data_IF_895022007896
#
_entry.id   IF_895022007896
#
_cell.length_a   1.000
_cell.length_b   1.000
_cell.length_c   1.000
_cell.angle_alpha   90.00
_cell.angle_beta   90.00
_cell.angle_gamma   90.00
#
_symmetry.space_group_name_H-M   'P 1'
#
loop_
_entity.id
_entity.type
_entity.pdbx_description
1 polymer ?
#
# COMPACT_ATOMS: atom_id res chain seq x y z
N UNK A 1 9.33 -2.72 51.03
CA UNK A 1 9.64 -3.50 49.95
C UNK A 1 8.43 -3.62 49.36
N UNK A 2 8.55 -3.19 47.81
CA UNK A 2 7.34 -3.23 46.77
C UNK A 2 7.20 -4.20 46.11
N UNK A 3 6.28 -5.03 46.57
CA UNK A 3 6.42 -6.43 45.72
C UNK A 3 6.42 -5.69 43.66
N UNK A 4 7.02 -6.21 43.06
CA UNK A 4 6.89 -6.03 41.87
C UNK A 4 5.63 -6.76 41.79
N UNK A 5 4.94 -6.10 40.53
CA UNK A 5 3.28 -6.64 40.20
C UNK A 5 3.73 -8.04 39.18
N UNK A 6 3.24 -9.16 39.88
CA UNK A 6 3.21 -10.42 39.42
C UNK A 6 2.81 -10.59 37.60
N UNK A 7 3.42 -10.87 36.82
CA UNK A 7 2.48 -10.77 35.38
C UNK A 7 1.84 -11.55 35.29
N UNK A 8 0.30 -11.47 35.60
CA UNK A 8 -0.12 -12.98 35.82
C UNK A 8 -0.55 -13.75 33.96
N UNK A 9 -0.01 -14.79 33.89
CA UNK A 9 0.23 -15.56 32.45
C UNK A 9 -0.95 -16.21 32.71
N UNK A 10 -1.21 -16.88 32.13
CA UNK A 10 -2.71 -17.65 31.59
C UNK A 10 -2.38 -18.80 30.30
N UNK A 11 -2.17 -20.17 30.60
CA UNK A 11 -1.98 -20.70 29.60
C UNK A 11 -3.43 -21.26 29.49
N UNK A 12 -4.08 -21.47 27.29
CA UNK A 12 -5.36 -21.71 27.17
C UNK A 12 -5.29 -22.49 25.95
N UNK A 13 -6.25 -23.45 26.49
CA UNK A 13 -6.22 -24.56 25.28
C UNK A 13 -7.28 -24.66 24.60
N UNK A 14 -8.80 -24.34 25.08
CA UNK A 14 -10.06 -24.31 24.50
C UNK A 14 -10.36 -22.40 24.42
N UNK A 15 -11.55 -22.88 23.93
CA UNK A 15 -12.27 -21.22 23.61
C UNK A 15 -13.12 -20.58 24.63
N UNK A 16 -13.66 -21.62 25.63
CA UNK A 16 -14.09 -21.16 27.17
C UNK A 16 -13.03 -20.44 27.91
N UNK A 17 -11.40 -21.31 27.66
CA UNK A 17 -10.60 -20.53 28.74
C UNK A 17 -10.03 -19.38 28.03
N UNK A 18 -9.94 -19.14 26.57
CA UNK A 18 -9.71 -18.29 26.13
C UNK A 18 -10.95 -16.88 26.15
N UNK A 19 -11.83 -17.13 26.04
CA UNK A 19 -13.03 -16.18 26.61
C UNK A 19 -12.53 -15.71 28.12
N UNK A 20 -12.72 -16.41 28.81
CA UNK A 20 -12.47 -16.00 30.31
C UNK A 20 -11.36 -15.30 30.55
N UNK A 21 -9.80 -15.25 29.45
CA UNK A 21 -8.81 -14.91 29.78
C UNK A 21 -9.13 -13.69 29.36
N UNK A 22 -9.43 -13.30 28.13
CA UNK A 22 -9.70 -11.79 27.58
C UNK A 22 -10.69 -11.19 28.33
N UNK A 23 -11.65 -11.70 29.24
CA UNK A 23 -12.27 -10.64 30.31
C UNK A 23 -11.79 -10.43 31.25
N UNK A 24 -10.42 -11.22 31.66
CA UNK A 24 -10.30 -10.94 33.25
C UNK A 24 -8.83 -9.87 33.05
N UNK A 25 -9.24 -8.62 33.58
CA UNK A 25 -8.08 -7.19 33.45
C UNK A 25 -6.97 -7.83 34.62
N UNK A 26 -6.61 -9.03 35.41
CA UNK A 26 -5.94 -9.51 35.97
C UNK A 26 -4.81 -10.41 35.18
N UNK A 27 -5.53 -10.74 33.76
CA UNK A 27 -4.40 -11.72 33.00
C UNK A 27 -3.93 -10.46 32.23
N UNK A 28 -2.43 -10.65 32.05
CA UNK A 28 -1.88 -9.64 31.53
C UNK A 28 -1.20 -10.41 30.05
N UNK A 29 -0.96 -11.54 30.00
CA UNK A 29 -0.41 -12.78 29.03
C UNK A 29 -1.26 -13.84 28.91
N UNK A 30 -1.53 -14.11 27.53
CA UNK A 30 -2.75 -15.16 27.14
C UNK A 30 -1.62 -16.07 25.97
N UNK A 31 -1.11 -17.14 26.82
CA UNK A 31 -0.63 -18.04 26.17
C UNK A 31 -1.51 -19.35 25.62
N UNK A 32 -1.29 -19.43 23.99
CA UNK A 32 -2.63 -20.05 24.01
C UNK A 32 -1.58 -20.93 23.31
N UNK A 33 -2.36 -22.89 23.63
CA UNK A 33 -1.26 -23.95 23.25
C UNK A 33 -2.23 -24.81 22.55
N UNK A 34 -3.17 -24.60 21.83
CA UNK A 34 -3.58 -25.52 20.89
C UNK A 34 -4.44 -24.55 19.61
N UNK A 35 -4.35 -25.07 18.69
CA UNK A 35 -5.56 -24.94 17.38
C UNK A 35 -7.03 -24.32 18.24
N UNK A 36 -7.71 -23.26 18.17
CA UNK A 36 -8.95 -23.30 18.52
C UNK A 36 -10.13 -22.67 17.05
N UNK A 37 -11.39 -23.55 17.26
CA UNK A 37 -12.27 -22.48 16.09
C UNK A 37 -13.45 -22.44 16.44
N UNK A 38 -14.55 -21.80 15.57
CA UNK A 38 -15.37 -21.83 16.11
C UNK A 38 -15.75 -20.80 17.10
N UNK A 39 -14.32 -19.52 17.05
CA UNK A 39 -14.48 -18.54 17.92
C UNK A 39 -15.41 -17.45 17.53
N UNK A 40 -15.92 -16.88 18.28
CA UNK A 40 -16.90 -15.38 18.35
C UNK A 40 -15.50 -14.54 18.52
N UNK A 41 -16.35 -13.22 17.71
CA UNK A 41 -15.34 -12.14 17.93
C UNK A 41 -14.70 -11.89 19.50
N UNK A 42 -13.58 -11.90 19.71
CA UNK A 42 -12.65 -11.39 20.47
C UNK A 42 -12.15 -9.97 20.86
N UNK A 43 -12.08 -9.61 22.27
CA UNK A 43 -11.93 -8.42 22.76
C UNK A 43 -10.51 -8.22 23.56
N UNK A 44 -9.97 -7.80 23.44
CA UNK A 44 -8.60 -7.49 24.52
C UNK A 44 -8.64 -6.82 25.34
N UNK A 45 -8.41 -7.11 26.81
CA UNK A 45 -8.25 -5.58 27.35
C UNK A 45 -7.11 -5.05 27.20
N UNK A 46 -7.19 -3.85 27.79
CA UNK A 46 -6.09 -3.20 27.73
C UNK A 46 -4.88 -3.75 28.58
N UNK A 47 -3.76 -3.38 27.48
CA UNK A 47 -2.31 -3.91 28.19
C UNK A 47 -2.55 -5.15 27.74
N UNK A 48 -3.18 -6.36 27.58
CA UNK A 48 -3.10 -7.61 26.94
C UNK A 48 -2.29 -8.25 26.29
N UNK A 49 -1.53 -8.92 26.24
CA UNK A 49 -1.14 -9.65 25.08
C UNK A 49 -1.29 -11.15 24.72
N UNK A 50 -1.53 -11.32 23.67
CA UNK A 50 -2.07 -12.50 23.04
C UNK A 50 -1.07 -12.99 22.00
N UNK A 51 -0.67 -14.57 22.33
CA UNK A 51 0.19 -15.07 21.87
C UNK A 51 0.70 -17.37 21.63
N UNK A 52 0.79 -17.64 21.01
CA UNK A 52 1.18 -19.11 20.45
C UNK A 52 2.46 -19.12 22.39
N UNK A 53 1.77 -20.36 22.92
CA UNK A 53 2.65 -20.93 23.66
C UNK A 53 4.04 -21.47 23.34
N UNK A 54 3.87 -21.57 21.64
CA UNK A 54 5.04 -22.82 21.02
C UNK A 54 5.58 -21.53 19.79
N UNK A 55 6.40 -22.28 19.01
CA UNK A 55 7.52 -21.30 17.85
C UNK A 55 6.63 -21.52 16.89
N UNK A 56 5.58 -22.70 17.03
CA UNK A 56 4.50 -22.35 16.07
C UNK A 56 3.63 -21.30 16.01
N UNK A 57 2.96 -21.25 14.50
CA UNK A 57 1.96 -20.27 14.74
C UNK A 57 0.45 -21.40 15.21
N UNK A 58 0.00 -20.83 16.26
CA UNK A 58 -1.13 -21.60 16.46
C UNK A 58 -2.35 -20.68 16.10
N UNK A 59 -3.81 -21.53 14.99
CA UNK A 59 -4.72 -21.60 14.51
C UNK A 59 -6.04 -20.88 15.64
N UNK A 60 -6.21 -19.81 15.29
CA UNK A 60 -7.49 -19.08 15.46
C UNK A 60 -8.60 -18.59 14.82
N UNK A 61 -9.83 -19.93 14.40
CA UNK A 61 -10.56 -19.71 13.37
C UNK A 61 -12.10 -19.70 14.39
N UNK A 62 -11.91 -17.88 13.72
CA UNK A 62 -13.81 -17.30 13.64
C UNK A 62 -14.64 -18.27 13.56
N UNK A 63 -15.81 -17.60 13.67
CA UNK A 63 -17.14 -17.99 12.48
C UNK A 63 -17.39 -17.43 12.03
N UNK A 64 -17.94 -17.77 10.25
CA UNK A 64 -18.35 -17.36 9.51
C UNK A 64 -19.53 -16.15 9.90
N UNK A 65 -18.89 -15.30 9.07
CA UNK A 65 -19.75 -13.80 9.10
C UNK A 65 -19.39 -12.76 10.83
N UNK A 66 -18.28 -13.18 11.05
CA UNK A 66 -17.94 -12.71 12.23
C UNK A 66 -15.95 -12.18 12.34
N UNK A 67 -16.20 -10.64 12.15
CA UNK A 67 -14.71 -10.20 13.14
C UNK A 67 -13.61 -11.24 13.59
N UNK A 68 -12.56 -10.52 13.64
CA UNK A 68 -11.71 -11.83 14.81
C UNK A 68 -11.46 -11.16 16.03
N UNK A 69 -10.29 -10.05 15.82
CA UNK A 69 -9.70 -9.99 17.43
C UNK A 69 -9.75 -8.09 17.17
N UNK A 70 -10.34 -7.64 18.15
CA UNK A 70 -10.76 -6.58 18.48
C UNK A 70 -9.54 -5.47 19.69
N UNK A 71 -8.38 -5.16 19.07
CA UNK A 71 -7.52 -4.65 20.03
C UNK A 71 -7.80 -3.23 20.58
N UNK A 72 -7.69 -2.90 21.93
CA UNK A 72 -8.15 -1.55 22.53
C UNK A 72 -6.54 -0.70 22.79
N UNK A 73 -6.32 -0.52 23.72
CA UNK A 73 -4.68 0.09 24.26
C UNK A 73 -3.58 -1.17 24.81
N UNK A 74 -2.33 -0.74 24.75
CA UNK A 74 -1.32 -1.33 24.57
C UNK A 74 -1.43 -2.37 24.78
N UNK A 75 -1.90 -3.69 23.64
CA UNK A 75 -1.93 -4.86 23.04
C UNK A 75 -0.71 -5.08 22.29
N UNK A 76 -0.53 -6.25 22.43
CA UNK A 76 0.61 -7.34 21.97
C UNK A 76 -0.11 -8.75 20.81
N UNK A 77 0.33 -8.71 19.81
CA UNK A 77 -0.24 -10.09 19.29
C UNK A 77 0.79 -10.50 18.93
N UNK A 78 0.99 -12.07 19.12
CA UNK A 78 2.47 -12.53 18.64
C UNK A 78 2.02 -13.96 17.74
N UNK A 79 2.86 -14.53 16.98
CA UNK A 79 2.93 -15.49 16.27
C UNK A 79 1.48 -16.66 15.88
N UNK A 80 0.90 -15.98 15.89
CA UNK A 80 -0.75 -16.05 15.56
C UNK A 80 -1.09 -16.02 14.38
N UNK A 81 -2.09 -17.38 13.65
CA UNK A 81 -2.57 -17.19 12.58
C UNK A 81 -4.32 -17.49 12.99
N UNK A 82 -4.85 -16.26 12.41
CA UNK A 82 -6.07 -15.57 12.50
C UNK A 82 -6.72 -15.96 11.45
N UNK A 83 -8.04 -16.77 11.33
CA UNK A 83 -8.58 -17.29 10.27
C UNK A 83 -10.77 -16.41 9.95
N UNK A 84 -10.07 -15.48 9.67
CA UNK A 84 -12.13 -15.04 9.25
C UNK A 84 -12.04 -15.44 8.06
N UNK A 85 -13.64 -15.00 7.58
CA UNK A 85 -14.18 -14.93 6.26
C UNK A 85 -13.14 -13.77 5.32
N UNK A 86 -12.80 -13.59 4.49
CA UNK A 86 -11.89 -12.72 3.92
C UNK A 86 -12.45 -11.41 3.56
N UNK A 87 -13.89 -11.36 3.36
CA UNK A 87 -14.86 -9.90 3.75
C UNK A 87 -14.43 -9.64 5.58
N UNK A 88 -13.94 -10.20 6.35
CA UNK A 88 -14.25 -9.33 7.78
C UNK A 88 -13.04 -9.20 8.23
N UNK A 89 -12.55 -8.67 9.02
CA UNK A 89 -11.35 -8.03 9.94
C UNK A 89 -11.25 -9.19 10.75
N UNK A 90 -9.48 -9.44 10.10
CA UNK A 90 -8.77 -10.61 11.36
C UNK A 90 -8.59 -9.67 12.64
N UNK A 91 -7.59 -8.51 12.27
CA UNK A 91 -7.84 -7.59 13.62
C UNK A 91 -8.19 -6.12 13.15
N UNK A 92 -8.49 -5.67 14.13
CA UNK A 92 -9.32 -4.15 13.93
C UNK A 92 -9.13 -4.09 15.45
N UNK A 93 -9.28 -2.29 15.83
CA UNK A 93 -9.33 -1.82 17.11
C UNK A 93 -10.23 -1.24 17.28
N UNK A 94 -10.98 -1.23 18.51
CA UNK A 94 -11.58 -0.12 19.25
C UNK A 94 -11.45 1.25 19.23
N UNK A 95 -12.31 1.93 18.86
CA UNK A 95 -12.71 3.49 18.65
C UNK A 95 -12.84 4.55 19.60
N UNK A 96 -13.81 3.61 20.96
CA UNK A 96 -13.83 4.11 21.77
C UNK A 96 -12.90 4.47 22.91
N UNK A 97 -11.77 4.49 22.46
CA UNK A 97 -10.53 4.15 23.69
C UNK A 97 -9.98 5.69 23.12
N UNK A 98 -9.22 6.75 24.11
CA UNK A 98 -8.60 8.10 23.59
C UNK A 98 -7.23 7.73 23.60
N UNK A 99 -6.96 6.71 23.39
CA UNK A 99 -5.68 6.25 22.75
C UNK A 99 -5.30 5.08 22.89
N UNK A 100 -4.79 4.30 21.80
CA UNK A 100 -4.29 3.08 20.97
C UNK A 100 -3.21 2.55 22.58
N UNK A 101 -2.11 3.63 22.53
CA UNK A 101 -1.25 3.32 23.78
C UNK A 101 -0.23 2.67 22.28
N UNK A 102 0.75 1.90 23.18
CA UNK A 102 1.57 1.24 21.95
C UNK A 102 0.90 -0.19 21.63
N UNK A 103 0.37 -0.67 20.25
CA UNK A 103 -0.51 -1.56 19.67
C UNK A 103 1.26 -2.42 18.92
N UNK A 104 1.29 -3.80 19.40
CA UNK A 104 2.30 -4.29 18.68
C UNK A 104 1.56 -5.91 17.87
N UNK A 105 2.49 -5.50 16.89
CA UNK A 105 1.88 -7.10 16.09
C UNK A 105 3.32 -7.88 15.44
N UNK A 106 2.75 -9.07 15.93
CA UNK A 106 4.10 -9.66 15.49
C UNK A 106 4.18 -10.81 15.07
N UNK A 107 4.93 -11.82 13.73
CA UNK A 107 5.19 -12.60 13.01
C UNK A 107 3.83 -12.94 13.68
N UNK A 108 2.56 -12.63 13.10
CA UNK A 108 1.10 -13.01 12.70
C UNK A 108 0.44 -13.23 10.93
N UNK A 109 -0.02 -14.18 11.09
CA UNK A 109 -0.77 -14.44 9.50
C UNK A 109 -2.18 -14.06 9.74
N UNK A 110 -2.76 -13.51 8.30
CA UNK A 110 -4.14 -13.41 8.62
C UNK A 110 -4.91 -14.16 6.94
N UNK A 111 -6.33 -14.49 7.43
CA UNK A 111 -6.97 -14.46 6.30
C UNK A 111 -8.26 -13.26 7.33
N UNK A 112 -8.39 -12.53 6.34
CA UNK A 112 -8.74 -11.41 6.47
C UNK A 112 -8.57 -9.95 7.09
N UNK A 113 -9.03 -8.67 6.60
CA UNK A 113 -8.09 -7.44 6.55
C UNK A 113 -7.40 -7.31 8.04
N UNK A 114 -6.58 -6.51 8.02
CA UNK A 114 -5.82 -5.83 9.20
C UNK A 114 -6.16 -4.48 9.47
N UNK A 115 -6.96 -3.87 10.05
CA UNK A 115 -7.02 -2.53 10.22
C UNK A 115 -7.38 -1.58 11.38
N UNK A 116 -6.60 -0.33 11.53
CA UNK A 116 -6.15 0.22 12.88
C UNK A 116 -6.83 1.89 12.13
N UNK A 117 -7.85 2.37 13.15
CA UNK A 117 -8.25 3.45 12.38
C UNK A 117 -8.14 4.37 13.67
N UNK A 118 -7.72 5.28 13.64
CA UNK A 118 -7.81 6.68 14.63
C UNK A 118 -8.85 7.22 14.25
N UNK A 119 -10.24 6.98 14.78
CA UNK A 119 -11.26 7.93 14.27
C UNK A 119 -12.38 7.83 15.79
N UNK A 120 -12.75 8.87 15.57
CA UNK A 120 -14.01 8.81 16.99
C UNK A 120 -13.36 9.58 18.23
N UNK A 121 -13.20 8.64 19.40
CA UNK A 121 -12.11 9.05 20.65
C UNK A 121 -10.53 8.77 20.40
N UNK A 122 -10.24 7.92 19.31
CA UNK A 122 -9.04 7.59 19.07
C UNK A 122 -7.83 9.08 18.90
N UNK A 123 -6.90 9.30 19.55
CA UNK A 123 -6.73 10.38 19.11
C UNK A 123 -4.86 10.78 19.68
N UNK A 124 -3.78 9.30 19.95
CA UNK A 124 -2.90 8.93 20.08
C UNK A 124 -3.22 7.77 19.78
N UNK A 125 -1.41 7.12 19.50
CA UNK A 125 -1.19 5.65 19.09
C UNK A 125 0.21 5.40 18.58
N UNK A 126 0.96 4.43 18.79
CA UNK A 126 1.88 3.96 18.06
C UNK A 126 1.40 2.64 17.87
N UNK A 127 1.94 2.58 16.76
CA UNK A 127 1.91 0.87 15.76
C UNK A 127 3.08 0.32 15.36
N UNK A 128 3.27 -1.03 15.93
CA UNK A 128 4.39 -1.36 15.69
C UNK A 128 4.38 -2.76 14.99
N UNK A 129 4.64 -3.00 13.72
CA UNK A 129 4.45 -3.93 12.98
C UNK A 129 5.79 -4.95 12.45
N UNK A 130 5.64 -6.13 12.71
CA UNK A 130 7.16 -6.66 12.18
C UNK A 130 6.43 -8.52 11.77
N UNK A 131 6.14 -8.58 10.60
CA UNK A 131 6.05 -9.95 9.87
C UNK A 131 5.18 -9.98 10.32
N UNK A 132 3.86 -9.39 9.13
CA UNK A 132 2.50 -9.64 9.24
C UNK A 132 2.33 -10.05 7.87
N UNK A 133 1.56 -11.17 7.57
CA UNK A 133 1.26 -11.91 5.97
C UNK A 133 -0.07 -11.97 5.97
N UNK A 134 -0.94 -11.34 5.36
CA UNK A 134 -2.20 -10.92 4.86
C UNK A 134 -2.62 -12.10 3.51
N UNK A 135 -2.79 -13.07 3.92
CA UNK A 135 -2.62 -14.11 2.42
C UNK A 135 -4.15 -14.26 1.84
N UNK A 136 -5.28 -13.62 2.24
CA UNK A 136 -6.77 -13.23 1.50
C UNK A 136 -7.42 -12.47 2.13
N UNK A 137 -7.95 -11.11 1.64
CA UNK A 137 -8.76 -10.14 2.13
C UNK A 137 -9.83 -9.44 1.23
N UNK A 138 -10.73 -9.46 1.82
CA UNK A 138 -11.60 -8.30 0.18
C UNK A 138 -12.05 -7.23 1.29
N UNK A 139 -11.76 -5.62 1.06
CA UNK A 139 -12.18 -4.58 1.41
C UNK A 139 -12.74 -4.17 0.69
N UNK A 140 -13.26 -4.17 -0.80
CA UNK A 140 -14.03 -3.69 -1.97
C UNK A 140 -15.28 -3.21 -1.34
N UNK A 141 -15.91 -3.73 -0.34
CA UNK A 141 -17.12 -3.59 0.52
C UNK A 141 -17.08 -2.76 1.58
N UNK A 142 -15.60 -2.09 2.26
CA UNK A 142 -15.32 -1.18 3.24
C UNK A 142 -15.83 0.63 2.65
N UNK A 143 -16.26 0.99 3.67
CA UNK A 143 -17.44 2.36 3.20
C UNK A 143 -16.30 3.65 3.61
N UNK A 144 -15.63 3.58 4.10
CA UNK A 144 -14.88 4.55 4.44
C UNK A 144 -14.01 4.36 3.41
N UNK A 145 -13.55 5.86 2.75
CA UNK A 145 -12.75 5.97 1.67
C UNK A 145 -11.95 7.12 1.43
N UNK A 146 -10.80 7.96 1.27
CA UNK A 146 -10.51 8.86 0.58
C UNK A 146 -10.56 9.17 -0.74
N UNK A 147 -10.89 10.42 -0.82
CA UNK A 147 -11.42 11.01 -2.15
C UNK A 147 -11.09 11.90 -1.92
N UNK A 148 -9.69 11.96 -3.30
CA UNK A 148 -9.28 13.73 -4.12
C UNK A 148 -8.63 12.90 -5.00
N UNK A 149 -8.38 14.51 -6.12
CA UNK A 149 -8.11 13.90 -6.83
C UNK A 149 -9.36 13.85 -7.93
N UNK A 150 -10.60 13.79 -7.74
CA UNK A 150 -11.71 13.04 -8.54
C UNK A 150 -12.15 11.27 -7.93
N UNK A 151 -11.17 11.35 -7.55
CA UNK A 151 -11.45 9.43 -7.14
C UNK A 151 -11.38 9.04 -5.98
N UNK A 152 -12.00 8.04 -5.80
CA UNK A 152 -11.80 7.22 -4.22
C UNK A 152 -11.47 6.51 -4.44
N UNK A 153 -10.48 6.03 -3.20
CA UNK A 153 -9.55 4.57 -3.04
C UNK A 153 -10.35 3.70 -1.83
N UNK A 154 -10.15 2.30 -3.03
CA UNK A 154 -10.32 1.20 -1.99
C UNK A 154 -9.43 0.95 -1.07
N UNK A 155 -9.60 0.56 0.31
CA UNK A 155 -8.90 0.22 1.54
C UNK A 155 -8.45 -0.75 1.20
N UNK A 156 -6.87 -1.21 2.14
CA UNK A 156 -5.89 -2.10 2.07
C UNK A 156 -6.83 -3.34 2.78
N UNK A 157 -6.02 -4.30 2.16
CA UNK A 157 -5.84 -5.66 3.24
C UNK A 157 -4.93 -4.90 4.45
N UNK A 158 -4.10 -4.57 4.41
CA UNK A 158 -3.53 -3.85 5.43
C UNK A 158 -3.93 -2.24 5.51
N UNK A 159 -4.58 -1.76 6.78
CA UNK A 159 -5.38 -0.47 6.28
C UNK A 159 -4.96 0.11 7.79
N UNK A 160 -3.66 1.27 8.12
CA UNK A 160 -3.59 1.99 9.31
C UNK A 160 -3.54 3.63 8.42
N UNK A 161 -4.88 4.21 8.95
CA UNK A 161 -5.58 5.41 9.02
C UNK A 161 -6.03 6.24 10.07
N UNK A 162 -5.48 7.46 10.05
CA UNK A 162 -5.81 8.84 10.75
C UNK A 162 -6.66 9.59 10.37
N UNK A 163 -7.81 9.55 10.68
CA UNK A 163 -9.19 9.78 10.41
C UNK A 163 -9.62 10.45 10.87
N UNK A 164 -8.69 11.50 12.22
CA UNK A 164 -9.57 12.45 12.49
C UNK A 164 -9.23 13.75 11.89
N UNK A 165 -10.00 14.83 11.91
CA UNK A 165 -10.39 16.08 11.38
C UNK A 165 -9.25 17.29 12.36
N UNK A 166 -8.64 16.84 13.24
CA UNK A 166 -8.04 17.43 14.10
C UNK A 166 -6.44 17.29 13.97
N UNK A 167 -5.64 18.28 13.25
CA UNK A 167 -4.62 18.25 12.63
C UNK A 167 -3.09 18.07 13.55
N UNK A 168 -3.62 18.34 14.72
CA UNK A 168 -2.35 18.44 16.12
C UNK A 168 -2.90 16.73 16.88
N UNK A 169 -3.89 15.77 16.33
CA UNK A 169 -4.03 14.10 16.52
C UNK A 169 -3.01 13.67 15.48
N UNK A 170 -1.32 13.03 16.03
CA UNK A 170 -0.77 12.23 15.58
C UNK A 170 -0.81 10.85 15.88
N UNK A 171 -0.91 9.88 14.99
CA UNK A 171 -0.03 8.29 15.02
C UNK A 171 0.94 7.96 14.29
N UNK A 172 1.76 7.36 15.30
CA UNK A 172 3.03 7.08 15.01
C UNK A 172 2.91 5.34 14.10
N UNK A 173 4.27 4.96 13.41
CA UNK A 173 4.16 3.99 13.10
C UNK A 173 5.80 3.02 12.50
N UNK A 174 5.99 2.24 13.00
CA UNK A 174 6.72 1.08 12.42
C UNK A 174 6.46 -0.09 11.65
N UNK A 175 6.28 0.08 10.42
CA UNK A 175 5.45 -1.28 9.46
C UNK A 175 6.85 -1.75 8.80
N UNK A 176 7.35 -3.23 9.03
CA UNK A 176 8.17 -3.99 8.55
C UNK A 176 7.72 -5.16 7.66
N UNK A 177 8.42 -5.74 6.88
CA UNK A 177 7.95 -7.36 6.67
C UNK A 177 6.32 -7.68 6.08
N UNK A 178 5.91 -6.75 5.26
CA UNK A 178 4.43 -6.75 5.45
C UNK A 178 4.45 -7.43 4.34
N UNK A 179 3.16 -8.17 3.97
CA UNK A 179 3.14 -9.39 3.09
C UNK A 179 1.48 -9.48 2.59
N UNK A 180 1.26 -9.53 1.47
CA UNK A 180 -0.28 -9.59 1.05
C UNK A 180 -0.54 -9.80 -0.19
N UNK A 181 -1.91 -10.88 -0.43
CA UNK A 181 -1.61 -12.22 -1.16
C UNK A 181 -1.20 -12.85 -1.52
N UNK A 182 -1.00 -13.42 -2.81
CA UNK A 182 -0.30 -14.40 -3.25
C UNK A 182 -0.04 -14.20 -5.63
N UNK A 183 0.91 -14.68 -5.45
CA UNK A 183 0.63 -14.74 -6.38
C UNK A 183 -0.09 -15.70 -7.55
N UNK A 184 -1.46 -15.40 -8.20
CA UNK A 184 -2.46 -15.73 -9.10
C UNK A 184 -3.68 -15.75 -7.87
N UNK A 185 -3.45 -15.21 -6.40
CA UNK A 185 -4.16 -14.94 -5.18
C UNK A 185 -3.95 -13.84 -4.85
N UNK A 186 -4.55 -13.19 -5.36
CA UNK A 186 -4.34 -11.06 -5.00
C UNK A 186 -5.20 -11.29 -3.74
N UNK A 187 -5.26 -10.36 -3.12
CA UNK A 187 -5.96 -9.29 -2.26
C UNK A 187 -6.63 -8.86 -3.35
N UNK A 188 -8.22 -8.44 -2.54
CA UNK A 188 -9.22 -7.79 -3.42
C UNK A 188 -9.42 -6.54 -2.35
N UNK A 189 -9.42 -5.71 -3.18
CA UNK A 189 -8.82 -4.21 -2.75
C UNK A 189 -7.66 -3.90 -2.60
N UNK A 190 -6.80 -2.36 -2.17
CA UNK A 190 -5.88 -2.64 -1.71
C UNK A 190 -5.40 -3.51 -1.69
N UNK A 191 -3.29 -3.28 -1.60
CA UNK A 191 -2.38 -4.42 -0.62
C UNK A 191 -2.67 -3.18 0.63
N UNK A 192 -1.70 -2.68 0.93
CA UNK A 192 -0.91 -1.73 1.93
C UNK A 192 -1.40 -0.43 1.63
N UNK A 193 -2.34 0.35 2.44
CA UNK A 193 -2.77 1.34 2.68
C UNK A 193 -2.47 2.21 3.96
N UNK A 194 -1.82 3.14 4.07
CA UNK A 194 -1.54 4.01 5.04
C UNK A 194 -1.71 5.20 4.51
N UNK A 195 -2.48 5.94 5.88
CA UNK A 195 -3.21 7.63 5.27
C UNK A 195 -3.18 8.24 7.07
N UNK A 196 -3.25 9.16 6.02
CA UNK A 196 -3.26 10.32 7.08
C UNK A 196 -5.19 10.70 6.77
N UNK A 197 -5.68 12.52 7.33
CA UNK A 197 -6.89 12.64 7.15
C UNK A 197 -7.20 14.23 6.28
N UNK A 198 -6.03 13.97 5.30
CA UNK A 198 -6.11 14.95 4.12
C UNK A 198 -4.86 15.96 5.05
N UNK A 199 -4.98 17.43 4.30
CA UNK A 199 -4.23 18.58 4.53
C UNK A 199 -3.85 18.93 5.81
N UNK A 200 -5.48 19.06 6.40
CA UNK A 200 -5.43 19.86 7.46
C UNK A 200 -6.34 18.58 8.47
N UNK A 201 -5.80 17.46 8.69
CA UNK A 201 -6.57 16.58 9.70
C UNK A 201 -5.48 16.01 10.43
N UNK A 202 -5.84 14.78 10.75
CA UNK A 202 -4.79 13.85 11.85
C UNK A 202 -3.72 13.56 10.76
N UNK A 203 -2.40 13.07 11.31
CA UNK A 203 -1.24 13.05 10.72
C UNK A 203 -1.17 11.53 11.22
N UNK A 204 -0.82 10.82 10.27
CA UNK A 204 0.17 9.62 10.26
C UNK A 204 1.81 9.64 10.13
N UNK A 205 2.66 9.85 11.39
CA UNK A 205 4.14 9.28 10.67
C UNK A 205 4.49 8.08 10.62
N UNK A 206 5.38 7.35 9.91
CA UNK A 206 5.67 6.18 9.59
C UNK A 206 7.31 6.43 9.82
N UNK A 207 7.98 5.45 10.19
CA UNK A 207 9.44 5.60 10.85
C UNK A 207 10.11 4.76 9.39
N UNK A 208 9.24 3.44 9.29
CA UNK A 208 9.76 2.56 8.70
C UNK A 208 8.37 1.82 7.83
N UNK A 209 8.34 1.39 6.56
CA UNK A 209 7.26 1.04 5.70
C UNK A 209 8.07 0.26 4.94
N UNK A 210 8.25 -1.36 5.40
CA UNK A 210 8.37 -2.18 4.60
C UNK A 210 7.25 -3.39 4.08
N UNK A 211 7.80 -3.20 2.79
CA UNK A 211 6.81 -4.62 2.13
C UNK A 211 7.70 -6.04 1.46
N UNK A 212 7.08 -7.21 1.92
CA UNK A 212 7.71 -7.77 1.09
C UNK A 212 6.99 -8.05 -0.10
N UNK A 213 6.23 -9.23 -0.68
CA UNK A 213 5.94 -9.57 -1.24
C UNK A 213 4.32 -9.10 -1.48
N UNK A 214 3.64 -7.99 -2.64
CA UNK A 214 1.90 -7.20 -2.19
C UNK A 214 1.34 -7.64 -3.57
N UNK A 215 0.43 -8.59 -3.78
CA UNK A 215 -0.19 -8.85 -5.15
C UNK A 215 -1.81 -8.72 -4.47
N UNK A 216 -1.92 -7.75 -5.52
CA UNK A 216 -3.52 -6.74 -5.40
C UNK A 216 -4.67 -6.89 -6.19
N UNK A 217 -5.80 -6.83 -6.15
CA UNK A 217 -6.69 -6.57 -7.72
C UNK A 217 -7.89 -6.03 -6.75
N UNK A 218 -8.24 -4.51 -7.63
CA UNK A 218 -9.58 -3.06 -7.12
C UNK A 218 -10.52 -4.10 -7.46
N UNK A 219 -10.64 -5.20 -8.64
CA UNK A 219 -11.72 -5.69 -9.13
C UNK A 219 -12.42 -4.72 -9.96
N UNK A 220 -12.21 -3.69 -9.99
CA UNK A 220 -13.41 -2.14 -10.12
C UNK A 220 -13.67 -2.65 -11.57
N UNK A 221 -14.49 -2.36 -11.76
CA UNK A 221 -15.58 -3.06 -13.03
C UNK A 221 -15.12 -1.35 -14.39
N UNK A 222 -14.76 -2.22 -15.13
CA UNK A 222 -14.42 -1.17 -16.80
C UNK A 222 -15.41 -0.26 -17.05
N UNK A 223 -14.31 0.75 -17.31
CA UNK A 223 -15.59 2.30 -17.65
C UNK A 223 -15.66 2.91 -16.07
N UNK A 224 -15.41 2.56 -14.92
CA UNK A 224 -15.71 2.94 -13.91
C UNK A 224 -14.09 4.06 -13.86
N UNK A 225 -14.55 5.01 -13.22
CA UNK A 225 -13.42 6.38 -13.47
C UNK A 225 -13.06 7.06 -12.33
N UNK A 226 -13.74 6.51 -11.30
CA UNK A 226 -13.51 7.61 -10.25
C UNK A 226 -13.36 6.42 -8.69
N UNK A 227 -12.89 5.63 -9.48
CA UNK A 227 -12.41 4.64 -8.01
C UNK A 227 -10.91 4.24 -8.58
N UNK A 228 -9.91 3.83 -7.54
CA UNK A 228 -8.81 3.25 -7.60
C UNK A 228 -8.47 2.63 -6.89
N UNK A 229 -7.73 1.16 -6.75
CA UNK A 229 -6.73 0.58 -6.04
C UNK A 229 -5.28 0.23 -6.66
N UNK A 230 -4.74 -0.39 -5.25
CA UNK A 230 -3.60 0.17 -5.47
C UNK A 230 -2.55 -1.58 -4.71
N UNK A 231 -1.31 -1.68 -5.01
CA UNK A 231 -0.71 -2.31 -4.29
C UNK A 231 -0.10 -2.24 -2.90
N UNK A 232 0.61 -0.77 -3.62
CA UNK A 232 1.06 -0.04 -1.96
C UNK A 232 0.71 1.49 -2.04
N UNK A 233 -0.13 2.18 -1.30
CA UNK A 233 -0.54 3.22 -1.63
C UNK A 233 -0.55 4.26 -0.10
N UNK A 234 0.26 5.59 0.08
CA UNK A 234 0.48 6.33 1.08
C UNK A 234 0.09 7.13 0.37
N UNK A 235 -1.14 7.48 1.14
CA UNK A 235 -2.02 8.62 0.76
C UNK A 235 -1.77 10.06 1.60
N UNK A 236 -2.53 10.92 1.66
CA UNK A 236 -2.40 12.58 1.88
C UNK A 236 -2.28 12.23 3.26
N UNK A 237 -1.78 13.38 3.85
CA UNK A 237 -1.61 13.60 4.89
C UNK A 237 -0.43 12.19 6.32
N UNK A 238 -0.22 11.36 5.19
CA UNK A 238 1.20 10.44 5.31
C UNK A 238 2.29 10.90 5.55
N UNK A 239 3.23 10.79 6.63
CA UNK A 239 5.13 11.05 6.29
C UNK A 239 5.24 10.26 6.31
N UNK A 240 6.29 9.20 5.66
CA UNK A 240 6.95 8.12 5.79
C UNK A 240 8.42 8.78 5.44
N UNK A 241 9.30 8.22 6.36
CA UNK A 241 10.53 8.77 6.56
C UNK A 241 11.27 7.65 5.63
N UNK A 242 11.06 6.23 5.76
CA UNK A 242 12.12 5.37 4.95
C UNK A 242 10.48 4.17 4.19
N UNK A 243 10.76 4.61 3.34
CA UNK A 243 9.91 3.36 2.56
C UNK A 243 10.71 2.10 1.55
N UNK A 244 10.32 0.67 1.69
CA UNK A 244 11.38 -0.43 0.99
C UNK A 244 10.11 -1.51 0.52
N UNK A 245 10.36 -1.51 -0.60
CA UNK A 245 9.26 -2.78 -0.89
C UNK A 245 10.76 -3.56 -1.76
N UNK A 246 10.91 -4.69 -0.90
CA UNK A 246 11.94 -5.71 -0.59
C UNK A 246 11.40 -7.26 -1.92
N UNK A 247 10.22 -6.92 -1.58
CA UNK A 247 9.67 -8.37 -3.03
C UNK A 247 8.49 -7.63 -4.02
N UNK A 248 8.19 -8.16 -4.91
CA UNK A 248 7.34 -7.84 -5.87
C UNK A 248 5.98 -6.86 -5.37
N UNK A 249 5.43 -6.12 -6.08
CA UNK A 249 4.50 -5.66 -5.98
C UNK A 249 3.74 -5.63 -7.40
N UNK A 250 2.69 -6.12 -7.38
CA UNK A 250 2.19 -6.93 -8.27
C UNK A 250 0.00 -6.30 -8.12
N UNK A 251 -0.29 -5.89 -9.39
CA UNK A 251 -1.95 -5.75 -9.15
C UNK A 251 -2.41 -6.01 -10.72
N UNK A 252 -3.71 -6.00 -10.71
CA UNK A 252 -4.09 -7.53 -11.67
C UNK A 252 -5.49 -6.05 -12.19
N UNK A 253 -6.15 -5.74 -11.64
CA UNK A 253 -7.41 -4.58 -11.52
C UNK A 253 -7.30 -3.31 -12.86
N UNK A 254 -8.27 -3.65 -13.19
CA UNK A 254 -8.52 -1.93 -13.60
C UNK A 254 -8.50 -0.57 -12.81
N UNK A 255 -7.84 0.07 -12.99
CA UNK A 255 -7.23 1.40 -12.51
C UNK A 255 -6.44 1.35 -11.19
N UNK A 256 -5.32 0.10 -11.47
CA UNK A 256 -4.85 -0.11 -10.09
C UNK A 256 -3.67 0.21 -10.14
N UNK A 257 -3.21 1.10 -9.28
CA UNK A 257 -2.25 1.75 -9.22
C UNK A 257 -0.72 0.79 -8.10
N UNK A 258 0.12 0.13 -8.90
CA UNK A 258 1.21 -0.67 -8.23
C UNK A 258 1.61 -0.10 -6.82
N UNK A 259 2.53 1.07 -6.88
CA UNK A 259 2.65 2.00 -6.22
C UNK A 259 2.32 3.24 -6.32
N UNK A 260 1.56 3.95 -5.41
CA UNK A 260 0.97 5.53 -5.35
C UNK A 260 1.26 6.52 -4.00
N UNK A 261 1.63 7.43 -4.55
CA UNK A 261 2.34 8.97 -3.44
C UNK A 261 1.28 9.63 -3.68
N UNK A 262 0.53 10.10 -2.43
CA UNK A 262 -0.22 11.14 -1.91
C UNK A 262 0.42 11.82 -0.70
N UNK A 263 1.17 11.05 -0.59
CA UNK A 263 1.42 11.61 1.00
C UNK A 263 2.84 12.46 0.63
N UNK A 264 3.43 12.37 2.13
CA UNK A 264 5.26 12.81 1.75
C UNK A 264 5.76 11.80 2.17
N UNK A 265 6.98 11.30 1.16
CA UNK A 265 7.94 10.06 1.60
C UNK A 265 9.64 10.92 1.17
N UNK A 266 10.60 10.79 2.12
CA UNK A 266 11.82 10.73 2.36
C UNK A 266 12.39 10.22 1.38
N UNK A 267 12.41 8.62 1.71
CA UNK A 267 13.16 7.75 0.82
C UNK A 267 12.36 6.79 0.50
N UNK A 268 12.11 6.12 -0.94
CA UNK A 268 10.96 5.14 -1.72
C UNK A 268 12.18 4.53 -2.32
N UNK A 269 12.44 3.07 -1.88
CA UNK A 269 13.75 1.97 -2.39
C UNK A 269 12.46 0.79 -2.72
N UNK A 270 12.27 0.35 -4.19
CA UNK A 270 11.77 -0.88 -4.43
C UNK A 270 12.81 -1.61 -5.20
N UNK A 271 13.20 -3.12 -4.28
CA UNK A 271 14.13 -4.23 -4.87
C UNK A 271 13.52 -5.38 -5.67
N UNK A 272 11.93 -4.93 -5.42
CA UNK A 272 11.54 -6.06 -6.10
C UNK A 272 10.65 -5.79 -7.47
N UNK A 273 10.33 -6.42 -8.87
CA UNK A 273 9.74 -5.59 -10.06
C UNK A 273 8.70 -5.50 -9.70
N UNK A 274 8.35 -4.38 -10.31
CA UNK A 274 6.98 -3.90 -10.25
C UNK A 274 5.52 -3.83 -11.19
N UNK A 275 4.61 -4.45 -10.98
CA UNK A 275 4.00 -4.59 -12.34
C UNK A 275 2.65 -4.31 -12.51
N UNK A 276 2.01 -4.14 -13.37
CA UNK A 276 0.45 -4.10 -13.24
C UNK A 276 0.00 -4.56 -14.64
N UNK A 277 -1.44 -5.32 -14.56
CA UNK A 277 -2.13 -5.75 -15.89
C UNK A 277 -3.34 -5.20 -16.14
N UNK A 278 -4.00 -4.53 -15.36
CA UNK A 278 -5.42 -3.81 -15.49
C UNK A 278 -4.96 -2.95 -16.52
N UNK A 279 -6.32 -2.91 -17.52
CA UNK A 279 -6.91 -1.16 -17.98
C UNK A 279 -6.49 -0.08 -17.30
N UNK A 280 -5.41 0.69 -17.67
CA UNK A 280 -5.10 2.37 -16.64
C UNK A 280 -4.08 1.80 -15.96
N UNK A 281 -3.90 0.54 -15.63
CA UNK A 281 -2.74 0.48 -14.72
C UNK A 281 -1.81 1.48 -14.51
N UNK A 282 -0.78 1.53 -13.21
CA UNK A 282 0.00 2.82 -13.57
C UNK A 282 1.38 1.75 -12.80
N UNK A 283 2.49 1.79 -13.28
CA UNK A 283 3.81 1.03 -12.25
C UNK A 283 3.57 2.07 -11.16
N UNK A 284 4.15 3.41 -10.94
CA UNK A 284 4.59 4.17 -10.19
C UNK A 284 3.93 5.37 -10.40
N UNK A 285 2.85 6.14 -9.64
CA UNK A 285 2.33 6.96 -9.94
C UNK A 285 2.28 8.04 -8.16
N UNK A 286 2.52 9.52 -8.81
CA UNK A 286 2.79 10.37 -7.75
C UNK A 286 2.16 11.58 -7.95
N UNK A 287 1.08 11.94 -6.75
CA UNK A 287 0.97 13.09 -6.94
C UNK A 287 1.21 13.97 -5.12
N UNK A 288 2.04 13.27 -4.67
CA UNK A 288 2.47 14.11 -2.99
C UNK A 288 4.15 14.47 -3.64
N UNK A 289 4.74 14.32 -2.33
CA UNK A 289 5.82 14.75 -2.62
C UNK A 289 7.12 13.93 -2.35
N UNK A 290 8.07 13.06 -2.63
CA UNK A 290 9.45 12.53 -2.87
C UNK A 290 10.76 13.22 -3.13
N UNK A 291 11.31 12.80 -1.83
CA UNK A 291 12.82 13.57 -2.23
C UNK A 291 13.92 12.76 -2.82
N UNK A 292 13.91 11.00 -2.17
CA UNK A 292 14.11 9.72 -2.93
C UNK A 292 13.56 9.18 -3.83
N UNK A 293 13.53 9.12 -4.74
CA UNK A 293 12.85 7.26 -5.39
C UNK A 293 14.10 6.51 -6.44
N UNK A 294 13.63 4.97 -5.90
CA UNK A 294 15.09 4.22 -6.53
C UNK A 294 13.92 2.58 -6.74
N UNK A 295 13.82 2.57 -8.04
CA UNK A 295 13.66 1.65 -8.32
C UNK A 295 14.43 0.18 -8.99
N UNK A 296 15.23 -0.79 -8.56
CA UNK A 296 16.43 -1.43 -8.59
C UNK A 296 16.18 -2.25 -9.87
N UNK A 297 14.77 -2.72 -10.16
CA UNK A 297 13.84 -4.09 -10.57
C UNK A 297 12.72 -2.86 -11.91
N UNK A 298 13.07 -3.23 -13.28
CA UNK A 298 11.68 -2.94 -13.56
C UNK A 298 10.29 -2.93 -13.63
N UNK A 299 10.00 -1.78 -14.15
CA UNK A 299 8.39 -1.34 -14.16
C UNK A 299 7.70 -1.98 -15.57
N UNK A 300 6.97 -3.13 -15.03
CA UNK A 300 6.11 -3.45 -16.44
C UNK A 300 4.48 -3.11 -16.23
N UNK A 301 3.84 -2.71 -17.25
CA UNK A 301 2.76 -2.38 -17.58
C UNK A 301 2.60 -3.24 -18.57
N UNK A 302 1.01 -3.60 -18.66
CA UNK A 302 0.92 -4.47 -19.61
C UNK A 302 -0.98 -4.09 -20.68
N UNK A 303 -1.22 -3.33 -19.25
CA UNK A 303 -3.04 -2.98 -19.63
C UNK A 303 -2.86 -1.53 -20.52
N UNK A 304 -4.00 -1.93 -21.44
CA UNK A 304 -4.35 -1.36 -22.52
C UNK A 304 -4.34 1.03 -21.31
N UNK A 305 -3.80 1.88 -21.94
CA UNK A 305 -3.70 3.31 -21.17
C UNK A 305 -2.88 3.18 -20.16
N UNK A 306 -2.38 2.00 -19.81
CA UNK A 306 -1.48 1.86 -18.57
C UNK A 306 0.01 2.77 -18.63
N UNK A 307 0.23 3.21 -17.51
CA UNK A 307 1.29 3.81 -17.54
C UNK A 307 2.66 3.05 -16.74
N UNK A 308 4.37 3.37 -17.64
CA UNK A 308 5.01 3.03 -16.52
C UNK A 308 5.28 3.73 -15.44
N UNK A 309 5.26 5.05 -15.59
CA UNK A 309 5.65 6.15 -13.98
C UNK A 309 5.13 7.24 -14.82
N UNK A 310 4.32 8.26 -13.51
CA UNK A 310 3.71 9.05 -13.68
C UNK A 310 3.81 10.33 -12.63
N UNK A 311 4.13 11.42 -12.91
CA UNK A 311 4.23 12.84 -11.90
C UNK A 311 2.83 13.18 -12.48
N UNK A 312 2.11 13.24 -11.63
CA UNK A 312 0.89 13.95 -12.06
C UNK A 312 0.49 15.44 -11.02
N UNK A 313 0.97 15.28 -10.12
CA UNK A 313 0.76 16.37 -9.05
C UNK A 313 2.07 16.57 -7.88
N UNK A 314 2.38 16.79 -6.98
CA UNK A 314 3.10 17.39 -6.27
C UNK A 314 4.88 17.30 -7.03
N UNK A 315 5.85 17.14 -6.32
CA UNK A 315 6.68 16.86 -7.14
C UNK A 315 8.16 15.85 -6.56
N UNK A 316 8.96 15.65 -7.19
CA UNK A 316 10.30 14.54 -6.83
C UNK A 316 11.14 15.04 -7.04
N UNK A 317 12.30 15.03 -6.41
CA UNK A 317 13.82 15.59 -6.26
C UNK A 317 14.07 14.44 -6.82
N UNK A 318 14.79 13.65 -6.34
CA UNK A 318 15.66 12.44 -7.50
C UNK A 318 14.56 11.46 -7.61
N UNK A 319 14.83 10.72 -8.60
CA UNK A 319 14.03 9.57 -9.26
C UNK A 319 15.29 8.78 -10.15
N UNK A 320 15.28 7.69 -9.47
CA UNK A 320 16.19 6.04 -10.46
C UNK A 320 15.04 5.02 -10.80
N UNK A 321 15.34 4.78 -11.96
CA UNK A 321 14.87 3.75 -12.35
C UNK A 321 15.64 2.90 -12.97
N UNK A 322 15.85 1.48 -12.73
CA UNK A 322 16.36 0.15 -13.69
C UNK A 322 15.86 0.44 -14.90
N UNK A 323 14.88 -0.12 -15.49
CA UNK A 323 13.43 0.21 -16.80
C UNK A 323 12.72 0.38 -16.93
N UNK A 324 12.10 0.97 -17.92
CA UNK A 324 9.84 0.70 -17.51
C UNK A 324 10.08 0.40 -19.19
N UNK A 325 8.77 -0.27 -19.28
CA UNK A 325 8.17 -1.51 -20.07
C UNK A 325 6.72 -1.52 -20.32
N UNK A 326 6.33 -1.03 -21.43
CA UNK A 326 4.87 -1.05 -21.20
C UNK A 326 3.94 -1.24 -22.60
N UNK A 327 3.30 -2.24 -22.35
CA UNK A 327 3.02 -3.32 -23.59
C UNK A 327 1.25 -3.01 -24.41
N UNK A 328 0.53 -1.63 -23.31
CA UNK A 328 -0.43 -1.45 -23.47
C UNK A 328 -0.73 -0.38 -24.81
N UNK A 329 -1.90 -0.54 -25.81
CA UNK A 329 -2.38 0.33 -26.56
C UNK A 329 -2.57 1.50 -25.71
N UNK A 330 -1.88 2.89 -26.32
CA UNK A 330 -2.26 4.46 -25.31
C UNK A 330 -1.08 4.36 -24.01
N UNK A 331 -0.48 3.30 -23.72
CA UNK A 331 0.13 3.08 -22.38
C UNK A 331 1.85 3.94 -22.48
N UNK A 332 1.33 5.01 -22.18
CA UNK A 332 3.05 5.81 -21.73
C UNK A 332 3.41 5.32 -21.30
N UNK A 333 5.20 5.26 -21.68
CA UNK A 333 6.51 4.76 -20.50
C UNK A 333 6.64 5.49 -19.34
N UNK A 334 7.08 6.83 -19.40
CA UNK A 334 7.06 7.75 -18.62
C UNK A 334 6.42 8.96 -19.13
N UNK A 335 5.55 9.75 -18.03
CA UNK A 335 5.03 11.13 -17.63
C UNK A 335 5.17 11.99 -17.27
N UNK A 336 5.99 13.13 -16.90
CA UNK A 336 5.77 14.31 -16.01
C UNK A 336 5.13 15.51 -16.64
N UNK A 337 4.00 15.37 -15.76
CA UNK A 337 3.26 16.65 -15.66
C UNK A 337 3.28 17.33 -14.82
N UNK A 338 3.97 17.53 -14.02
CA UNK A 338 4.73 18.05 -12.33
C UNK A 338 6.04 18.52 -12.15
N UNK A 339 6.65 19.35 -11.32
CA UNK A 339 8.36 19.62 -11.43
C UNK A 339 9.03 18.06 -10.69
N UNK A 340 10.04 17.86 -11.52
CA UNK A 340 10.98 16.90 -10.90
C UNK A 340 12.60 17.23 -11.13
N UNK A 341 12.95 16.90 -9.82
CA UNK A 341 14.79 17.12 -9.87
C UNK A 341 15.42 16.51 -11.21
N UNK A 342 15.60 15.50 -10.34
CA UNK A 342 16.31 14.63 -11.66
C UNK A 342 15.79 12.91 -11.99
N UNK A 343 15.66 12.80 -12.88
CA UNK A 343 15.58 11.10 -13.49
C UNK A 343 16.53 10.73 -14.30
N UNK A 344 16.82 9.52 -13.71
CA UNK A 344 17.54 8.73 -14.46
C UNK A 344 16.91 7.28 -14.55
N UNK A 345 17.13 6.86 -15.99
CA UNK A 345 16.98 5.55 -16.15
C UNK A 345 17.87 4.48 -16.70
N UNK A 346 18.41 3.71 -16.15
CA UNK A 346 19.38 2.54 -16.21
C UNK A 346 19.74 2.71 -17.70
N UNK A 347 18.96 1.14 -17.88
CA UNK A 347 18.77 0.47 -18.71
C UNK A 347 17.75 0.82 -20.08
N UNK A 348 16.83 1.96 -20.17
CA UNK A 348 15.91 2.43 -21.26
C UNK A 348 14.59 2.56 -20.80
N UNK A 349 13.79 2.82 -21.86
CA UNK A 349 12.23 3.09 -21.90
C UNK A 349 11.86 2.54 -23.00
N UNK A 350 10.72 1.68 -23.09
CA UNK A 350 10.64 0.67 -24.33
C UNK A 350 8.95 0.46 -23.92
N UNK A 351 8.30 1.17 -24.75
CA UNK A 351 6.62 1.10 -25.36
C UNK A 351 6.51 0.02 -26.56
N UNK A 352 5.81 -0.72 -26.78
CA UNK A 352 5.01 -1.71 -27.61
C UNK A 352 3.64 -1.52 -27.93
N UNK A 353 3.26 -0.62 -27.51
CA UNK A 353 1.66 -0.25 -27.59
C UNK A 353 1.62 0.61 -29.14
N UNK A 354 0.24 0.80 -29.66
CA UNK A 354 -0.37 1.91 -30.49
C UNK A 354 -0.77 3.04 -29.95
N UNK A 355 -1.61 3.96 -30.60
CA UNK A 355 -2.60 4.62 -29.97
C UNK A 355 -3.57 4.33 -29.27
N UNK A 356 -4.04 4.62 -28.58
CA UNK A 356 -5.89 3.75 -28.01
C UNK A 356 -5.67 4.64 -26.64
N UNK A 357 -7.48 3.90 -26.31
CA UNK A 357 -7.89 4.70 -24.74
C UNK A 357 -6.92 4.76 -23.50
N UNK A 358 -7.19 5.75 -23.12
CA UNK A 358 -6.41 5.73 -21.92
C UNK A 358 -7.34 6.77 -20.96
N UNK A 359 -7.58 6.09 -19.68
CA UNK A 359 -8.19 7.07 -18.54
C UNK A 359 -7.14 8.20 -17.91
N UNK A 360 -7.56 9.41 -17.81
CA UNK A 360 -6.93 10.50 -17.93
C UNK A 360 -7.91 11.49 -16.72
N UNK A 361 -7.30 11.68 -16.22
CA UNK A 361 -8.39 12.64 -14.83
C UNK A 361 -9.91 11.98 -14.76
N UNK A 362 -9.82 11.20 -14.91
CA UNK A 362 -11.35 10.70 -15.02
C UNK A 362 -12.63 10.56 -16.85
N UNK A 363 -11.09 10.95 -17.60
CA UNK A 363 -11.80 11.11 -18.53
C UNK A 363 -11.23 10.29 -19.79
N UNK A 364 -11.91 9.61 -20.50
CA UNK A 364 -10.80 8.69 -21.50
C UNK A 364 -10.69 9.02 -22.79
N UNK A 365 -9.77 9.70 -23.12
CA UNK A 365 -9.41 9.82 -24.49
C UNK A 365 -7.92 9.06 -24.98
N UNK A 366 -8.19 9.46 -26.40
CA UNK A 366 -6.46 8.65 -26.85
C UNK A 366 -5.53 8.84 -27.03
N UNK A 367 -4.67 8.33 -25.93
CA UNK A 367 -2.84 8.39 -26.42
C UNK A 367 -1.81 7.63 -26.88
N UNK A 368 -1.27 8.48 -27.57
CA UNK A 368 -0.06 7.38 -27.94
C UNK A 368 1.22 6.88 -26.85
N UNK A 369 1.41 5.63 -27.62
CA UNK A 369 2.05 4.96 -25.93
C UNK A 369 3.51 5.64 -26.41
N UNK A 370 3.55 6.82 -26.04
CA UNK A 370 5.03 7.63 -26.49
C UNK A 370 5.86 7.19 -25.03
N UNK A 371 7.05 6.83 -25.28
CA UNK A 371 8.05 6.42 -24.11
C UNK A 371 7.88 7.42 -23.19
N UNK A 372 8.59 8.65 -23.65
CA UNK A 372 9.26 9.75 -23.07
C UNK A 372 8.13 11.01 -23.00
N UNK A 373 7.62 11.76 -21.94
CA UNK A 373 5.93 12.36 -22.54
C UNK A 373 6.70 13.32 -21.60
N UNK A 374 6.65 14.60 -21.58
CA UNK A 374 6.96 16.13 -20.69
C UNK A 374 5.74 16.52 -20.85
N UNK A 375 4.85 16.69 -20.08
CA UNK A 375 3.06 17.50 -20.36
C UNK A 375 3.82 18.88 -20.57
N UNK A 376 2.62 19.73 -20.47
CA UNK A 376 2.79 21.13 -20.25
C UNK A 376 2.36 21.45 -18.78
N UNK A 377 3.36 22.22 -18.48
CA UNK A 377 3.49 22.14 -16.81
C UNK A 377 4.46 21.66 -16.39
N UNK A 378 4.76 20.13 -16.92
CA UNK A 378 6.05 19.64 -15.96
C UNK A 378 7.15 19.92 -16.42
N UNK A 379 8.30 19.47 -15.62
CA UNK A 379 9.73 20.33 -15.58
C UNK A 379 10.72 19.22 -15.54
N UNK A 380 11.83 19.59 -15.58
CA UNK A 380 12.80 18.52 -15.20
C UNK A 380 14.31 19.09 -15.02
N UNK A 381 15.28 19.31 -14.05
CA UNK A 381 16.18 19.56 -13.92
C UNK A 381 17.50 18.88 -15.17
N UNK A 382 17.37 17.80 -14.92
CA UNK A 382 17.91 16.39 -15.48
C UNK A 382 17.38 15.65 -15.99
N UNK A 383 17.22 14.81 -17.22
CA UNK A 383 16.82 13.83 -17.59
C UNK A 383 18.08 13.05 -18.42
N UNK A 384 17.83 11.58 -17.52
CA UNK A 384 19.09 11.24 -18.74
C UNK A 384 18.38 9.69 -18.54
N UNK A 385 19.05 9.01 -19.76
CA UNK A 385 18.55 7.66 -20.28
C UNK A 385 19.84 6.94 -20.56
N UNK A 386 20.38 6.32 -19.65
CA UNK A 386 22.02 5.55 -20.02
C UNK A 386 21.36 4.56 -21.09
N UNK A 387 20.31 3.73 -21.28
CA UNK A 387 19.93 2.86 -22.30
C UNK A 387 19.28 3.57 -23.36
N UNK A 388 18.33 2.99 -24.22
CA UNK A 388 17.68 3.51 -25.50
C UNK A 388 16.22 3.75 -25.19
N UNK A 389 16.29 4.63 -25.28
CA UNK A 389 14.32 5.03 -25.93
C UNK A 389 13.54 4.64 -26.93
N UNK A 390 12.80 3.42 -26.80
CA UNK A 390 12.49 2.69 -27.87
C UNK A 390 10.57 3.06 -27.82
N UNK A 391 10.15 2.98 -29.03
CA UNK A 391 8.85 2.99 -29.50
C UNK A 391 8.94 1.59 -30.50
N UNK A 392 7.40 0.54 -30.23
CA UNK A 392 7.08 -0.44 -31.34
C UNK A 392 5.78 -0.15 -32.01
N UNK A 393 5.36 1.03 -31.34
CA UNK A 393 3.88 1.29 -32.04
C UNK A 393 3.72 2.05 -33.28
N UNK A 394 3.30 1.88 -34.52
CA UNK A 394 2.74 2.06 -35.14
C UNK A 394 2.59 3.98 -35.12
N UNK A 395 3.37 4.81 -35.96
CA UNK A 395 3.08 6.26 -35.42
C UNK A 395 3.86 6.64 -34.30
N UNK A 396 4.24 6.16 -33.59
CA UNK A 396 4.34 6.63 -32.05
C UNK A 396 5.47 7.02 -31.78
N UNK A 397 5.65 8.31 -31.86
CA UNK A 397 7.12 9.06 -31.31
C UNK A 397 7.76 8.85 -30.06
N UNK A 398 9.22 8.44 -30.03
CA UNK A 398 9.73 8.16 -28.76
C UNK A 398 9.59 9.30 -27.63
N UNK A 399 9.70 10.29 -28.22
CA UNK A 399 9.63 11.42 -27.15
C UNK A 399 8.92 12.37 -27.31
N UNK A 400 8.18 13.07 -26.17
CA UNK A 400 7.22 14.34 -26.78
C UNK A 400 7.72 15.02 -25.32
N UNK A 401 8.58 16.64 -25.69
CA UNK A 401 8.48 17.53 -25.10
C UNK A 401 7.81 18.72 -25.09
N UNK A 402 6.67 18.95 -24.50
CA UNK A 402 5.92 20.16 -24.21
C UNK A 402 5.68 21.13 -23.15
N UNK A 403 6.99 20.49 -22.03
CA UNK A 403 6.82 21.59 -20.58
C UNK A 403 8.22 21.93 -20.44
N UNK A 404 9.19 22.06 -19.80
CA UNK A 404 10.37 22.32 -19.59
C UNK A 404 11.79 21.49 -19.26
N UNK A 405 12.86 21.25 -19.94
CA UNK A 405 13.76 19.91 -19.83
C UNK A 405 15.22 21.36 -20.01
N UNK A 406 15.78 21.04 -18.24
CA UNK A 406 16.70 22.27 -18.52
C UNK A 406 18.00 21.03 -19.37
N UNK A 407 17.75 19.36 -18.69
CA UNK A 407 18.98 18.87 -19.66
C UNK A 407 18.44 17.56 -20.00
N UNK A 408 18.78 17.48 -21.03
CA UNK A 408 18.28 15.65 -21.28
C UNK A 408 19.68 14.91 -22.33
N UNK A 409 20.01 13.86 -21.65
CA UNK A 409 20.72 13.01 -22.10
C UNK A 409 20.44 11.73 -22.41
N UNK A 410 20.12 11.45 -24.00
CA UNK A 410 19.79 10.19 -24.09
C UNK A 410 21.27 9.52 -24.56
N UNK A 411 21.33 7.91 -24.44
CA UNK A 411 22.23 7.33 -25.03
C UNK A 411 21.76 6.85 -26.52
N UNK A 412 20.66 6.75 -27.24
CA UNK A 412 19.71 6.32 -28.36
C UNK A 412 18.49 6.55 -28.07
N UNK A 413 17.79 6.66 -29.51
CA UNK A 413 16.37 6.78 -29.38
C UNK A 413 15.90 5.88 -30.71
N UNK A 414 14.96 5.12 -30.75
CA UNK A 414 14.86 4.11 -32.03
C UNK A 414 13.43 3.98 -31.75
N UNK A 415 12.83 4.20 -33.17
CA UNK A 415 11.34 3.94 -33.04
C UNK A 415 11.62 2.88 -34.54
N UNK A 416 10.07 1.93 -34.44
CA UNK A 416 9.93 1.24 -35.31
C UNK A 416 8.73 1.62 -36.40
N UNK A 417 9.59 2.09 -37.62
CA UNK A 417 8.30 2.03 -39.18
C UNK A 417 7.84 0.87 -39.26
N UNK A 418 6.49 0.24 -39.43
CA UNK A 418 6.36 -0.44 -40.28
C UNK A 418 6.76 -0.96 -41.55
#
# INVERSE_FOLDING_TARGET
MAQTPQISQMAVANAEELIAATRNKKVIEINISADLSDLSPLRLMPGQTLRSASERHVVLSFRTEADGLEVTTDNSVFDLDLRVTPTHRAIWNDRTVDSLGTLVIRSVRTTGSVQIIATDKVRSGRIEVDSLDIRSADTRGERERPHEYGVSVLQGAFTLWNLQSDEEVAISADLVNLSTGRFGAPVLGTGIFVAGAGKRGGRLNVERLETNAVYSDGRITPGTADQIAGGVFVVYGTYVESLRNLGPTVTYGVNDMALDNWGSVDRWVSKGKVATYGESGVGFVNFGSIRDLCLLEPIETFGQGARGFNVYDGMIGNAEFDRIVTHGNGAVGVQISQPIGTLVVRRGIETFGGTGPSLVKGVVQDLSATALSVKPGGSAHLIAVDGNIETHGHEVLPIEILGNVQSLQVRGVSFHSP
#
